data_IF_949862695369
#
_entry.id   IF_949862695369
#
_cell.length_a   1.000
_cell.length_b   1.000
_cell.length_c   1.000
_cell.angle_alpha   90.00
_cell.angle_beta   90.00
_cell.angle_gamma   90.00
#
_symmetry.space_group_name_H-M   'P 1'
#
loop_
_entity.id
_entity.type
_entity.pdbx_description
1 polymer ?
#
# COMPACT_ATOMS: atom_id res chain seq x y z
N UNK A 1 -46.28 9.49 0.38
CA UNK A 1 -44.57 9.67 0.05
C UNK A 1 -44.00 8.22 -0.22
N UNK A 2 -43.26 7.92 -0.84
CA UNK A 2 -42.85 6.48 -1.26
C UNK A 2 -41.29 6.66 -0.71
N UNK A 3 -40.94 6.09 0.38
CA UNK A 3 -39.31 6.16 0.89
C UNK A 3 -38.61 5.39 0.05
N UNK A 4 -38.04 6.63 -0.67
CA UNK A 4 -36.71 5.10 -1.22
C UNK A 4 -35.90 4.78 -0.62
N UNK A 5 -35.94 3.57 -0.91
CA UNK A 5 -34.76 2.80 -0.12
C UNK A 5 -33.37 3.74 -0.91
N UNK A 6 -33.07 4.04 0.53
CA UNK A 6 -31.43 4.78 0.52
C UNK A 6 -31.04 3.73 -0.14
N UNK A 7 -30.48 3.66 -1.31
CA UNK A 7 -29.13 2.80 -1.95
C UNK A 7 -28.03 3.07 -1.16
N UNK A 8 -27.58 2.20 -0.05
CA UNK A 8 -26.07 2.43 0.05
C UNK A 8 -25.18 3.02 -1.08
N UNK A 9 -24.65 3.82 -0.88
CA UNK A 9 -23.44 4.19 -2.21
C UNK A 9 -22.89 2.85 -2.16
N UNK A 10 -21.96 2.35 -2.60
CA UNK A 10 -21.04 1.11 -3.15
C UNK A 10 -19.60 1.56 -3.12
N UNK A 11 -18.58 1.25 -2.84
CA UNK A 11 -17.40 1.97 -3.20
C UNK A 11 -17.44 1.78 -5.09
N UNK A 12 -16.43 2.73 -5.49
CA UNK A 12 -16.12 2.93 -6.82
C UNK A 12 -16.03 1.73 -7.39
N UNK A 13 -16.10 0.93 -8.77
CA UNK A 13 -15.43 -0.33 -8.86
C UNK A 13 -14.40 -0.06 -9.90
N UNK A 14 -13.16 0.27 -8.91
CA UNK A 14 -12.12 0.70 -9.55
C UNK A 14 -11.21 -0.69 -10.02
N UNK A 15 -11.32 -1.20 -10.33
CA UNK A 15 -10.31 -2.55 -10.87
C UNK A 15 -8.76 -2.86 -10.69
N UNK A 16 -8.17 -1.46 -10.49
CA UNK A 16 -6.64 -1.27 -10.03
C UNK A 16 -7.00 -1.34 -8.45
N UNK A 17 -7.57 -1.00 -8.05
CA UNK A 17 -7.54 -0.62 -6.31
C UNK A 17 -7.50 -2.10 -5.49
N UNK A 18 -8.94 -2.71 -6.21
CA UNK A 18 -9.21 -4.28 -6.24
C UNK A 18 -8.11 -5.11 -5.88
N UNK A 19 -7.34 -4.89 -7.36
CA UNK A 19 -6.18 -6.30 -7.87
C UNK A 19 -5.38 -5.76 -7.01
N UNK A 20 -5.00 -4.88 -6.24
CA UNK A 20 -3.82 -3.95 -5.15
C UNK A 20 -4.24 -4.70 -3.81
N UNK A 21 -5.51 -4.73 -3.80
CA UNK A 21 -6.21 -5.52 -2.22
C UNK A 21 -6.27 -6.65 -2.60
N UNK A 22 -6.21 -7.45 -3.07
CA UNK A 22 -6.02 -8.66 -3.74
C UNK A 22 -4.82 -9.32 -3.28
N UNK A 23 -4.01 -8.46 -3.91
CA UNK A 23 -2.47 -8.68 -4.22
C UNK A 23 -2.02 -8.21 -2.77
N UNK A 24 -3.10 -7.89 -1.59
CA UNK A 24 -2.04 -7.28 -0.28
C UNK A 24 -1.28 -6.11 -0.37
N UNK A 25 -0.73 -5.32 -1.18
CA UNK A 25 -0.73 -4.63 -1.74
C UNK A 25 -0.85 -2.99 -1.25
N UNK A 26 -1.19 -3.12 0.25
CA UNK A 26 -1.92 -2.33 0.73
C UNK A 26 -1.46 -0.64 0.72
N UNK A 27 -0.22 -0.67 1.09
CA UNK A 27 0.51 0.86 0.47
C UNK A 27 -0.28 1.34 -0.82
N UNK A 28 0.04 0.72 -2.17
CA UNK A 28 -0.47 1.14 -3.35
C UNK A 28 -1.62 1.02 -3.57
N UNK A 29 -2.62 0.19 -2.84
CA UNK A 29 -4.10 0.33 -3.04
C UNK A 29 -4.87 1.37 -2.16
N UNK A 30 -4.37 2.12 -1.05
CA UNK A 30 -3.90 3.34 -0.28
C UNK A 30 -4.01 4.48 -1.70
N UNK A 31 -2.82 4.51 -2.12
CA UNK A 31 -2.35 5.60 -2.90
C UNK A 31 -3.14 5.69 -4.34
N UNK A 32 -3.96 4.68 -4.86
CA UNK A 32 -4.98 4.35 -5.84
C UNK A 32 -6.09 4.81 -5.13
N UNK A 33 -7.27 4.73 -3.95
CA UNK A 33 -7.67 5.22 -3.38
C UNK A 33 -7.89 6.62 -2.89
N UNK A 34 -6.51 7.29 -3.27
CA UNK A 34 -6.51 8.64 -2.51
C UNK A 34 -6.87 9.30 -4.13
N UNK A 35 -6.48 8.68 -5.15
CA UNK A 35 -6.73 9.11 -6.82
C UNK A 35 -8.14 9.31 -7.25
N UNK A 36 -8.65 8.06 -6.85
CA UNK A 36 -10.00 7.61 -7.27
C UNK A 36 -10.76 8.48 -6.34
N UNK A 37 -10.62 9.10 -4.92
CA UNK A 37 -11.13 10.36 -3.89
C UNK A 37 -11.13 11.40 -4.90
N UNK A 38 -10.08 12.08 -5.59
CA UNK A 38 -9.39 13.41 -5.96
C UNK A 38 -10.10 13.24 -7.22
N UNK A 39 -10.93 12.12 -8.02
CA UNK A 39 -11.74 12.58 -9.46
C UNK A 39 -13.28 12.09 -8.71
N UNK A 40 -13.47 12.02 -7.70
CA UNK A 40 -14.94 11.79 -7.09
C UNK A 40 -15.51 12.80 -6.37
N UNK A 41 -16.64 13.38 -7.69
CA UNK A 41 -17.50 14.86 -7.36
C UNK A 41 -18.41 14.01 -6.30
N UNK A 42 -19.03 13.22 -5.65
CA UNK A 42 -19.99 12.77 -5.31
C UNK A 42 -19.37 12.40 -3.59
N UNK A 43 -19.92 13.96 -2.83
CA UNK A 43 -19.45 13.80 -1.74
C UNK A 43 -19.81 12.46 -0.65
N UNK A 44 -21.05 11.70 -0.54
CA UNK A 44 -21.61 10.50 -0.20
C UNK A 44 -20.67 9.16 -0.67
N UNK A 45 -19.85 9.19 -2.17
CA UNK A 45 -19.10 8.52 -2.60
C UNK A 45 -17.71 8.47 -1.92
N UNK A 46 -17.38 9.79 -1.67
CA UNK A 46 -16.16 10.34 -1.42
C UNK A 46 -16.17 9.94 0.13
N UNK A 47 -16.64 10.17 1.21
CA UNK A 47 -16.94 9.74 1.81
C UNK A 47 -16.54 8.40 2.82
N UNK A 48 -17.29 7.32 1.88
CA UNK A 48 -16.93 5.88 1.56
C UNK A 48 -15.83 5.49 1.31
N UNK A 49 -15.02 6.54 0.40
CA UNK A 49 -13.76 5.40 0.07
C UNK A 49 -12.97 6.79 1.19
N UNK A 50 -12.56 7.54 1.74
CA UNK A 50 -12.37 7.84 3.63
C UNK A 50 -11.96 6.78 3.77
N UNK A 51 -13.80 6.34 4.58
CA UNK A 51 -13.66 5.20 5.37
C UNK A 51 -12.54 3.78 5.06
N UNK A 52 -12.82 3.59 3.60
CA UNK A 52 -12.16 2.53 3.27
C UNK A 52 -11.05 2.50 3.10
N UNK A 53 -10.51 3.75 2.87
CA UNK A 53 -8.73 4.24 2.97
C UNK A 53 -8.20 3.95 4.08
N UNK A 54 -9.18 4.16 5.45
CA UNK A 54 -8.80 4.07 6.98
C UNK A 54 -8.98 2.28 7.13
N UNK A 55 -9.66 1.89 6.55
CA UNK A 55 -9.69 0.47 6.47
C UNK A 55 -8.00 -0.58 6.29
N UNK A 56 -7.67 0.58 4.93
CA UNK A 56 -6.66 -0.07 4.18
C UNK A 56 -5.70 -0.07 4.90
N UNK A 57 -5.47 1.47 5.37
CA UNK A 57 -4.82 1.94 6.60
C UNK A 57 -4.16 1.03 7.78
N UNK A 58 -5.22 0.18 7.95
CA UNK A 58 -5.14 -0.88 9.36
C UNK A 58 -4.76 -2.23 8.80
N UNK A 59 -4.52 -2.25 7.45
CA UNK A 59 -4.23 -3.82 6.77
C UNK A 59 -2.63 -3.81 6.60
N UNK A 60 -2.05 -2.25 6.49
CA UNK A 60 -0.94 -2.09 6.45
C UNK A 60 0.23 -2.80 7.40
N UNK A 61 1.34 -3.43 6.80
CA UNK A 61 2.03 -3.94 8.16
C UNK A 61 2.69 -2.85 9.07
N UNK A 62 2.95 -2.44 10.24
CA UNK A 62 3.47 -1.64 10.86
C UNK A 62 5.18 -1.94 11.08
N UNK A 63 5.93 -1.33 10.02
CA UNK A 63 7.35 -1.47 10.18
C UNK A 63 7.90 -1.70 11.56
N UNK A 64 8.41 -1.94 12.63
CA UNK A 64 8.81 -1.60 13.61
C UNK A 64 10.19 -0.57 13.17
N UNK A 65 10.27 0.50 13.98
CA UNK A 65 11.25 1.28 14.26
C UNK A 65 12.53 0.68 14.13
N UNK A 66 13.62 0.97 12.93
CA UNK A 66 14.86 0.34 12.92
C UNK A 66 14.67 -1.16 11.87
N UNK A 67 13.62 -1.34 11.54
CA UNK A 67 13.82 -2.57 10.89
C UNK A 67 14.19 -2.58 9.26
N UNK A 68 15.11 -2.81 9.08
CA UNK A 68 15.91 -2.23 7.40
C UNK A 68 15.77 -4.20 6.98
N UNK A 69 14.57 -4.00 5.99
CA UNK A 69 13.70 -5.37 5.60
C UNK A 69 14.52 -5.20 4.10
N UNK A 70 15.61 -5.56 3.92
CA UNK A 70 16.40 -5.88 2.53
C UNK A 70 15.92 -7.09 1.87
N UNK A 71 15.75 -6.38 0.96
CA UNK A 71 15.04 -7.43 -0.67
C UNK A 71 16.16 -8.67 -0.36
N UNK A 72 16.14 -9.80 -1.41
CA UNK A 72 17.21 -10.71 -1.56
C UNK A 72 18.14 -9.63 -2.60
N UNK A 73 17.53 -8.69 -3.57
CA UNK A 73 18.10 -7.61 -4.84
C UNK A 73 18.67 -6.77 -4.22
N UNK A 74 18.47 -6.08 -2.37
CA UNK A 74 18.97 -4.82 -2.30
C UNK A 74 20.10 -5.88 -1.44
N UNK A 75 19.79 -6.85 -1.07
CA UNK A 75 21.19 -7.86 -0.66
C UNK A 75 22.45 -8.06 -1.59
N UNK A 76 22.24 -8.34 -3.01
CA UNK A 76 23.14 -8.13 -3.93
C UNK A 76 23.80 -7.50 -4.59
N UNK A 77 23.26 -6.26 -4.53
CA UNK A 77 23.79 -4.99 -4.41
C UNK A 77 24.44 -4.39 -3.41
N UNK A 78 24.14 -4.68 -2.37
CA UNK A 78 25.21 -4.43 -1.61
C UNK A 78 26.41 -4.97 -1.36
N UNK A 79 26.72 -6.50 -1.70
CA UNK A 79 27.79 -7.45 -1.73
C UNK A 79 27.68 -7.14 -2.72
N UNK A 80 27.43 -6.65 -4.12
CA UNK A 80 28.19 -6.14 -5.59
C UNK A 80 29.35 -4.31 -5.02
N UNK A 81 28.37 -4.00 -4.40
CA UNK A 81 29.17 -2.61 -4.50
C UNK A 81 30.04 -3.07 -3.04
N UNK A 82 30.27 -3.56 -2.09
CA UNK A 82 31.23 -3.57 -0.90
C UNK A 82 32.37 -4.69 -1.63
N UNK A 83 31.91 -5.47 -2.74
CA UNK A 83 33.43 -6.23 -3.54
C UNK A 83 34.39 -5.30 -4.65
N UNK A 84 33.32 -4.23 -4.74
CA UNK A 84 34.07 -3.17 -5.60
C UNK A 84 35.00 -2.31 -4.65
N UNK A 85 34.77 -2.40 -3.60
CA UNK A 85 35.29 -1.18 -2.21
C UNK A 85 36.45 -2.42 -1.75
N UNK A 86 36.12 -2.89 -2.44
CA UNK A 86 37.58 -4.07 -1.43
C UNK A 86 37.20 -4.89 0.06
N UNK A 87 35.75 -5.08 0.33
CA UNK A 87 35.43 -5.60 1.34
C UNK A 87 34.56 -6.30 0.56
N UNK A 88 34.74 -7.72 1.33
CA UNK A 88 34.59 -8.87 1.07
C UNK A 88 32.71 -8.68 1.29
N UNK A 89 32.11 -9.87 0.46
CA UNK A 89 30.23 -9.74 0.72
C UNK A 89 30.13 -10.08 2.24
N UNK A 90 29.27 -8.66 2.38
CA UNK A 90 29.01 -8.12 4.13
C UNK A 90 27.44 -8.00 4.27
N UNK A 91 26.80 -8.06 3.25
CA UNK A 91 25.12 -8.42 3.64
C UNK A 91 24.75 -9.31 4.56
N UNK A 92 25.60 -10.62 4.87
CA UNK A 92 25.30 -11.65 5.77
C UNK A 92 25.91 -10.68 7.11
N UNK A 93 26.24 -9.97 7.29
CA UNK A 93 26.57 -9.07 8.47
C UNK A 93 25.46 -7.78 9.37
N UNK A 94 24.73 -7.79 8.65
CA UNK A 94 23.78 -6.83 8.93
C UNK A 94 22.14 -6.94 8.85
N UNK A 95 21.80 -8.30 8.94
CA UNK A 95 20.55 -8.92 9.44
C UNK A 95 20.59 -9.44 11.15
N UNK A 96 20.53 -8.24 11.45
CA UNK A 96 20.50 -9.02 13.43
C UNK A 96 18.95 -8.57 13.54
#
# INVERSE_FOLDING_TARGET
MPEAKRKTPKLPDDEIAWKLESGKLWRRAICRWCYVLTETEDVHVAEQIVQHIAWCRQQVPQKRPGELILSANDLRYIDKVARKLGCGPIARHWIE
#
